data_IF_509585284612
#
_entry.id   IF_509585284612
#
_cell.length_a   1.000
_cell.length_b   1.000
_cell.length_c   1.000
_cell.angle_alpha   90.00
_cell.angle_beta   90.00
_cell.angle_gamma   90.00
#
_symmetry.space_group_name_H-M   'P 1'
#
loop_
_entity.id
_entity.type
_entity.pdbx_description
1 polymer ?
#
# COMPACT_ATOMS: atom_id res chain seq x y z
N UNK A 1 -39.18 -35.55 10.58
CA UNK A 1 -40.52 -36.48 11.57
C UNK A 1 -41.69 -37.17 10.77
N UNK A 2 -42.39 -35.91 10.04
CA UNK A 2 -43.91 -36.50 9.27
C UNK A 2 -43.09 -37.60 8.42
N UNK A 3 -42.49 -36.72 7.54
CA UNK A 3 -42.18 -37.80 6.32
C UNK A 3 -40.78 -38.72 6.44
N UNK A 4 -40.93 -39.13 7.86
CA UNK A 4 -39.99 -40.55 8.16
C UNK A 4 -41.42 -41.74 8.51
N UNK A 5 -42.49 -41.09 9.00
CA UNK A 5 -43.70 -41.53 9.74
C UNK A 5 -44.47 -41.99 8.63
N UNK A 6 -44.71 -41.36 7.46
CA UNK A 6 -46.25 -42.01 6.62
C UNK A 6 -46.78 -43.07 6.76
N UNK A 7 -46.20 -44.02 6.68
CA UNK A 7 -47.35 -45.43 6.81
C UNK A 7 -47.81 -45.52 8.12
N UNK A 8 -47.39 -44.70 9.23
CA UNK A 8 -47.99 -44.61 10.47
C UNK A 8 -49.25 -44.03 10.52
N UNK A 9 -48.91 -42.47 9.37
CA UNK A 9 -49.51 -41.54 8.95
C UNK A 9 -51.42 -42.36 8.29
N UNK A 10 -50.90 -42.76 7.48
CA UNK A 10 -51.66 -43.56 6.76
C UNK A 10 -52.34 -45.15 7.44
N UNK A 11 -51.66 -45.51 7.98
CA UNK A 11 -52.36 -46.80 8.94
C UNK A 11 -53.48 -46.05 9.83
N UNK A 12 -53.38 -44.81 10.83
CA UNK A 12 -54.23 -43.97 11.29
C UNK A 12 -55.29 -43.77 10.66
N UNK A 13 -54.92 -43.45 9.82
CA UNK A 13 -56.10 -42.35 9.03
C UNK A 13 -57.21 -43.53 8.16
N UNK A 14 -56.58 -44.85 8.06
CA UNK A 14 -57.54 -45.98 7.43
C UNK A 14 -58.22 -46.45 8.60
N UNK A 15 -57.86 -46.57 9.96
CA UNK A 15 -58.39 -47.19 11.06
C UNK A 15 -59.36 -45.80 11.48
N UNK A 16 -59.20 -44.88 11.56
CA UNK A 16 -60.41 -43.87 11.93
C UNK A 16 -61.23 -43.72 11.16
N UNK A 17 -61.28 -44.08 9.71
CA UNK A 17 -62.20 -43.87 8.91
C UNK A 17 -63.02 -45.20 8.77
N UNK A 18 -62.59 -45.89 9.72
CA UNK A 18 -63.35 -47.32 10.12
C UNK A 18 -64.37 -47.39 11.02
N UNK A 19 -63.81 -46.78 12.20
CA UNK A 19 -64.13 -46.30 13.63
C UNK A 19 -65.46 -45.82 13.44
N UNK A 20 -66.85 -46.50 14.85
CA UNK A 20 -67.68 -46.41 15.04
C UNK A 20 -68.16 -45.58 16.03
N UNK A 21 -68.09 -44.15 16.69
CA UNK A 21 -68.39 -43.48 17.52
C UNK A 21 -69.80 -43.05 17.94
N UNK A 22 -70.20 -43.38 19.23
CA UNK A 22 -71.83 -43.20 19.66
C UNK A 22 -71.94 -42.38 19.72
N UNK A 23 -70.29 -41.40 20.92
CA UNK A 23 -70.69 -40.10 20.98
C UNK A 23 -70.54 -38.69 19.86
N UNK A 24 -71.61 -38.33 19.74
CA UNK A 24 -71.34 -37.09 18.65
C UNK A 24 -70.50 -36.07 19.07
N UNK A 25 -70.06 -35.44 20.14
CA UNK A 25 -68.55 -34.52 20.30
C UNK A 25 -67.33 -35.01 20.02
N UNK A 26 -67.42 -36.50 20.59
CA UNK A 26 -66.06 -37.44 20.27
C UNK A 26 -66.37 -37.92 19.38
N UNK A 27 -66.89 -38.15 18.10
CA UNK A 27 -66.77 -38.07 16.86
C UNK A 27 -66.73 -37.12 16.20
N UNK A 28 -67.41 -35.98 16.54
CA UNK A 28 -67.15 -34.51 15.75
C UNK A 28 -65.10 -34.23 15.90
N UNK A 29 -64.59 -34.12 17.24
CA UNK A 29 -63.32 -34.01 17.48
C UNK A 29 -62.14 -35.43 16.24
N UNK A 30 -62.84 -36.64 16.26
CA UNK A 30 -62.03 -37.74 15.55
C UNK A 30 -62.19 -36.78 14.50
N UNK A 31 -63.25 -36.36 13.51
CA UNK A 31 -63.48 -35.69 12.62
C UNK A 31 -62.81 -34.70 12.35
N UNK A 32 -62.46 -33.74 13.20
CA UNK A 32 -61.63 -32.60 13.21
C UNK A 32 -59.86 -33.01 13.08
N UNK A 33 -59.83 -34.17 13.63
CA UNK A 33 -58.19 -34.69 14.04
C UNK A 33 -58.05 -35.28 12.84
N UNK A 34 -59.07 -35.97 11.72
CA UNK A 34 -59.15 -36.74 10.49
C UNK A 34 -58.19 -35.77 9.90
N UNK A 35 -58.95 -34.50 9.41
CA UNK A 35 -59.15 -33.59 8.42
C UNK A 35 -57.85 -32.68 8.91
N UNK A 36 -57.13 -32.37 10.33
CA UNK A 36 -55.97 -31.97 10.37
C UNK A 36 -54.65 -33.05 9.74
N UNK A 37 -54.62 -34.35 10.29
CA UNK A 37 -54.02 -35.46 9.81
C UNK A 37 -54.10 -34.91 8.76
N UNK A 38 -55.23 -35.79 7.59
CA UNK A 38 -54.77 -35.31 6.53
C UNK A 38 -54.54 -33.89 5.68
N UNK A 39 -54.53 -33.02 5.84
CA UNK A 39 -53.57 -31.38 6.32
C UNK A 39 -52.46 -31.90 6.17
N UNK A 40 -51.61 -32.36 6.69
CA UNK A 40 -50.34 -32.98 7.73
C UNK A 40 -49.56 -33.87 6.21
N UNK A 41 -50.99 -34.50 6.11
CA UNK A 41 -49.85 -36.03 5.75
C UNK A 41 -50.00 -35.41 3.45
N UNK A 42 -50.80 -34.43 2.92
CA UNK A 42 -50.30 -33.88 2.14
C UNK A 42 -49.08 -32.95 1.79
N UNK A 43 -48.78 -32.50 2.81
CA UNK A 43 -47.46 -31.58 2.93
C UNK A 43 -46.29 -31.59 4.28
N UNK A 44 -45.86 -32.65 3.96
CA UNK A 44 -45.30 -33.52 5.42
C UNK A 44 -43.61 -32.96 5.03
N UNK A 45 -43.07 -32.64 4.62
CA UNK A 45 -42.03 -31.66 3.96
C UNK A 45 -41.67 -30.34 4.99
N UNK A 46 -43.19 -29.64 4.71
CA UNK A 46 -43.39 -28.43 4.67
C UNK A 46 -43.98 -28.60 6.57
N UNK A 47 -44.72 -29.43 6.66
CA UNK A 47 -44.81 -29.38 8.34
C UNK A 47 -43.63 -29.80 8.98
N UNK A 48 -42.81 -30.43 8.50
CA UNK A 48 -41.33 -31.33 9.07
C UNK A 48 -40.63 -29.50 9.16
N UNK A 49 -40.44 -28.59 8.80
CA UNK A 49 -39.83 -27.46 8.42
C UNK A 49 -40.57 -26.92 9.36
N UNK A 50 -41.73 -26.27 8.86
CA UNK A 50 -42.20 -25.21 9.54
C UNK A 50 -42.85 -25.64 11.04
N UNK A 51 -42.84 -26.84 11.61
CA UNK A 51 -43.45 -27.08 12.86
C UNK A 51 -42.71 -27.19 14.05
N UNK A 52 -41.37 -27.21 13.87
CA UNK A 52 -40.10 -27.57 14.46
C UNK A 52 -40.02 -27.43 16.43
N UNK A 53 -40.98 -26.57 16.77
CA UNK A 53 -41.12 -26.28 18.53
C UNK A 53 -42.03 -27.48 18.97
N UNK A 54 -43.47 -27.55 17.88
CA UNK A 54 -44.31 -28.94 18.13
C UNK A 54 -43.44 -30.46 17.99
N UNK A 55 -42.38 -30.30 16.87
CA UNK A 55 -41.62 -31.40 16.56
C UNK A 55 -40.90 -31.80 18.11
N UNK A 56 -40.11 -30.93 18.32
CA UNK A 56 -39.06 -30.78 19.44
C UNK A 56 -39.80 -31.26 20.86
N UNK A 57 -41.30 -30.60 21.24
CA UNK A 57 -41.59 -31.09 22.07
C UNK A 57 -42.36 -32.22 22.11
N UNK A 58 -43.47 -32.97 21.44
CA UNK A 58 -44.53 -33.36 21.34
C UNK A 58 -44.41 -34.06 19.99
N UNK A 59 -43.79 -34.54 18.75
CA UNK A 59 -43.27 -34.90 18.11
C UNK A 59 -43.65 -36.37 18.00
N UNK A 60 -42.24 -37.18 19.10
CA UNK A 60 -42.18 -38.40 19.40
C UNK A 60 -43.43 -38.96 20.12
N UNK A 61 -44.16 -38.27 20.62
CA UNK A 61 -45.59 -39.01 21.99
C UNK A 61 -46.64 -39.02 20.49
N UNK A 62 -46.52 -37.87 19.76
CA UNK A 62 -47.73 -37.66 18.64
C UNK A 62 -47.54 -39.41 17.80
N UNK A 63 -46.68 -39.32 17.39
CA UNK A 63 -46.01 -40.88 16.06
C UNK A 63 -46.32 -42.08 17.36
N UNK A 64 -45.95 -41.96 18.12
CA UNK A 64 -46.36 -43.14 18.91
C UNK A 64 -47.85 -43.58 19.62
N UNK A 65 -48.80 -42.50 19.49
CA UNK A 65 -50.05 -42.42 20.04
C UNK A 65 -50.88 -42.62 18.31
N UNK A 66 -50.31 -42.06 17.41
CA UNK A 66 -51.26 -42.45 16.15
C UNK A 66 -50.85 -43.60 15.83
N UNK A 67 -49.25 -44.54 16.48
CA UNK A 67 -49.26 -46.28 15.27
C UNK A 67 -50.08 -47.15 16.29
N UNK A 68 -50.16 -46.72 18.03
CA UNK A 68 -50.70 -46.92 18.41
C UNK A 68 -52.66 -47.24 18.69
N UNK A 69 -52.84 -46.22 18.13
CA UNK A 69 -54.85 -45.96 17.64
C UNK A 69 -55.32 -47.40 17.54
N UNK A 70 -56.43 -47.63 18.11
CA UNK A 70 -56.79 -48.80 17.50
C UNK A 70 -58.74 -48.72 19.05
N UNK A 71 -59.40 -49.27 18.57
CA UNK A 71 -60.50 -49.53 19.08
C UNK A 71 -60.58 -50.41 20.47
N UNK A 72 -61.28 -50.17 21.45
CA UNK A 72 -60.66 -50.28 22.91
C UNK A 72 -61.34 -49.21 24.08
N UNK A 73 -61.43 -49.63 25.38
CA UNK A 73 -61.93 -48.71 26.75
C UNK A 73 -61.68 -47.67 26.62
N UNK A 74 -60.21 -47.25 25.88
CA UNK A 74 -60.22 -45.63 26.28
C UNK A 74 -60.22 -45.01 24.91
N UNK A 75 -60.59 -44.92 24.05
CA UNK A 75 -60.81 -44.94 22.87
C UNK A 75 -61.12 -42.91 22.66
N UNK A 76 -62.08 -42.53 23.75
CA UNK A 76 -62.53 -41.41 23.57
C UNK A 76 -61.86 -40.51 24.28
N UNK A 77 -60.63 -41.16 25.38
CA UNK A 77 -59.66 -40.12 25.66
C UNK A 77 -58.12 -40.46 24.91
N UNK A 78 -58.03 -41.16 23.90
CA UNK A 78 -57.35 -41.10 22.71
C UNK A 78 -57.69 -40.13 21.47
N UNK A 79 -58.65 -40.05 21.33
CA UNK A 79 -58.95 -39.36 20.19
C UNK A 79 -58.90 -37.44 20.90
N UNK A 80 -59.59 -37.41 22.37
CA UNK A 80 -59.36 -36.19 22.55
C UNK A 80 -57.84 -35.79 22.64
N UNK A 81 -56.83 -36.61 22.99
CA UNK A 81 -55.83 -36.68 22.93
C UNK A 81 -55.10 -36.34 21.36
N UNK A 82 -55.14 -36.72 20.82
CA UNK A 82 -55.06 -36.56 19.44
C UNK A 82 -55.63 -35.71 18.63
N UNK A 83 -56.99 -34.57 19.16
CA UNK A 83 -57.30 -34.06 18.31
C UNK A 83 -56.54 -32.98 19.13
N UNK A 84 -55.88 -32.83 20.59
CA UNK A 84 -55.57 -31.84 21.30
C UNK A 84 -53.49 -31.38 20.25
N UNK A 85 -52.98 -32.49 20.25
CA UNK A 85 -51.91 -32.47 19.48
C UNK A 85 -51.98 -32.29 18.16
N UNK A 86 -52.90 -32.45 17.29
CA UNK A 86 -53.28 -32.15 15.84
C UNK A 86 -53.24 -30.69 16.12
N UNK A 87 -53.69 -30.44 16.75
CA UNK A 87 -54.24 -28.81 16.91
C UNK A 87 -53.19 -28.28 17.10
N UNK A 88 -52.22 -28.54 18.33
CA UNK A 88 -50.84 -28.25 18.25
C UNK A 88 -49.55 -27.27 16.86
N UNK A 89 -49.88 -28.82 16.51
CA UNK A 89 -49.26 -28.80 14.77
C UNK A 89 -50.05 -27.71 13.67
N UNK A 90 -51.19 -28.17 13.69
CA UNK A 90 -52.03 -26.58 12.49
C UNK A 90 -51.75 -25.40 12.66
N UNK A 91 -51.37 -25.10 14.81
CA UNK A 91 -51.51 -23.63 14.69
C UNK A 91 -50.15 -23.45 14.45
N UNK A 92 -49.31 -24.08 15.14
CA UNK A 92 -47.50 -23.92 14.51
C UNK A 92 -47.57 -23.45 13.21
N UNK A 93 -47.96 -24.59 12.65
CA UNK A 93 -47.77 -24.15 10.87
C UNK A 93 -48.57 -22.91 10.25
N UNK A 94 -49.84 -22.73 10.93
CA UNK A 94 -50.69 -21.24 10.52
C UNK A 94 -49.61 -20.48 10.88
N UNK A 95 -49.25 -20.22 12.19
CA UNK A 95 -48.05 -19.24 12.76
C UNK A 95 -46.65 -18.81 11.54
N UNK A 96 -46.23 -20.19 11.45
CA UNK A 96 -44.87 -20.02 10.07
C UNK A 96 -45.41 -19.37 9.06
N UNK A 97 -46.46 -20.00 8.65
CA UNK A 97 -46.67 -19.96 7.08
C UNK A 97 -47.90 -18.50 6.92
N UNK A 98 -48.11 -17.74 8.21
CA UNK A 98 -48.82 -16.39 7.44
C UNK A 98 -48.61 -15.40 6.39
N UNK A 99 -48.98 -15.86 5.66
CA UNK A 99 -49.08 -14.77 4.10
C UNK A 99 -49.78 -13.95 3.88
N UNK A 100 -50.22 -12.37 3.77
CA UNK A 100 -51.08 -11.58 3.43
C UNK A 100 -52.48 -12.16 2.27
N UNK A 101 -51.64 -12.72 1.20
CA UNK A 101 -52.32 -13.11 -0.05
C UNK A 101 -52.50 -14.50 -0.09
N UNK A 102 -52.80 -15.28 0.60
CA UNK A 102 -52.51 -17.24 0.55
C UNK A 102 -54.52 -17.16 0.92
N UNK A 103 -54.88 -17.93 0.11
CA UNK A 103 -56.41 -18.34 0.39
C UNK A 103 -56.81 -18.84 1.55
N UNK A 104 -57.39 -18.07 1.91
CA UNK A 104 -58.07 -18.09 3.24
C UNK A 104 -59.10 -19.68 3.90
N UNK A 105 -59.47 -20.19 3.14
CA UNK A 105 -61.05 -21.14 3.41
C UNK A 105 -60.69 -22.46 3.80
N UNK A 106 -60.05 -23.00 3.23
CA UNK A 106 -59.78 -24.40 4.05
C UNK A 106 -59.21 -23.97 5.70
N UNK A 107 -58.27 -22.96 6.12
CA UNK A 107 -57.55 -22.78 7.42
C UNK A 107 -58.81 -22.25 8.14
N UNK A 108 -59.52 -21.19 7.88
CA UNK A 108 -60.95 -20.22 8.29
C UNK A 108 -62.24 -21.39 8.93
N UNK A 109 -62.26 -22.25 7.85
CA UNK A 109 -63.64 -23.69 8.60
C UNK A 109 -62.99 -24.44 9.55
N UNK A 110 -61.39 -24.80 9.53
CA UNK A 110 -61.64 -25.81 10.65
C UNK A 110 -61.49 -24.87 11.95
N UNK A 111 -60.44 -23.49 11.24
CA UNK A 111 -60.64 -22.95 12.85
C UNK A 111 -61.95 -22.38 13.60
N UNK A 112 -62.81 -22.75 12.81
CA UNK A 112 -64.20 -22.59 13.41
C UNK A 112 -65.04 -23.49 14.21
N UNK A 113 -64.51 -24.91 13.14
CA UNK A 113 -64.92 -26.02 13.81
C UNK A 113 -64.24 -26.03 15.47
N UNK A 114 -62.65 -25.91 15.27
CA UNK A 114 -62.10 -25.98 16.55
C UNK A 114 -62.53 -25.07 17.87
N UNK A 115 -62.81 -23.80 17.29
CA UNK A 115 -63.15 -22.91 18.47
C UNK A 115 -64.67 -23.41 19.00
N UNK A 116 -65.53 -24.20 17.97
CA UNK A 116 -67.01 -24.36 18.19
C UNK A 116 -66.89 -25.50 19.63
N UNK A 117 -65.68 -26.46 19.71
CA UNK A 117 -65.40 -27.05 20.63
C UNK A 117 -64.62 -26.67 22.11
N UNK A 118 -63.79 -25.30 21.95
CA UNK A 118 -63.72 -25.28 23.37
C UNK A 118 -64.73 -24.61 24.25
N UNK A 119 -66.20 -24.60 23.86
CA UNK A 119 -66.77 -24.59 24.94
C UNK A 119 -67.56 -25.87 25.10
N UNK A 120 -67.33 -27.02 24.56
CA UNK A 120 -68.02 -28.47 24.62
C UNK A 120 -66.64 -29.44 25.93
N UNK A 121 -65.42 -28.60 25.73
CA UNK A 121 -64.73 -29.83 26.20
C UNK A 121 -64.61 -29.57 27.88
N UNK A 122 -63.69 -30.51 28.58
CA UNK A 122 -64.12 -30.77 30.02
C UNK A 122 -62.59 -29.64 30.41
N UNK A 123 -62.70 -29.11 31.24
CA UNK A 123 -61.46 -28.01 31.93
C UNK A 123 -60.27 -28.47 31.33
N UNK A 124 -59.99 -29.34 31.63
CA UNK A 124 -57.82 -29.67 31.30
C UNK A 124 -57.96 -29.63 29.75
N UNK A 125 -59.01 -30.33 28.77
CA UNK A 125 -58.70 -29.36 27.44
C UNK A 125 -59.18 -28.35 27.01
N UNK A 126 -59.56 -27.89 27.70
CA UNK A 126 -60.20 -26.20 27.66
C UNK A 126 -59.11 -25.44 27.83
N UNK A 127 -58.34 -25.85 29.13
CA UNK A 127 -57.09 -24.99 29.33
C UNK A 127 -55.92 -25.15 28.07
N UNK A 128 -55.76 -26.56 27.59
CA UNK A 128 -55.04 -26.98 26.42
C UNK A 128 -55.31 -26.04 25.36
N UNK A 129 -56.16 -26.29 24.87
CA UNK A 129 -56.67 -25.34 24.16
C UNK A 129 -56.42 -23.87 23.95
N UNK A 130 -57.10 -23.08 24.79
CA UNK A 130 -56.28 -21.65 25.53
C UNK A 130 -54.54 -22.11 25.02
N UNK A 131 -53.74 -22.42 25.70
CA UNK A 131 -53.12 -22.78 25.99
C UNK A 131 -52.38 -22.62 24.34
N UNK A 132 -52.70 -23.38 23.16
CA UNK A 132 -52.27 -23.68 21.93
C UNK A 132 -52.78 -22.44 21.16
N UNK A 133 -54.32 -21.59 21.25
CA UNK A 133 -54.73 -20.71 20.83
C UNK A 133 -53.51 -19.68 21.26
N UNK A 134 -53.30 -19.43 22.37
CA UNK A 134 -52.72 -17.28 22.79
C UNK A 134 -51.22 -17.70 23.31
N UNK A 135 -50.84 -18.76 24.24
CA UNK A 135 -49.63 -18.90 24.57
C UNK A 135 -48.78 -19.40 23.97
N UNK A 136 -49.23 -20.16 23.44
CA UNK A 136 -47.95 -21.16 22.42
C UNK A 136 -47.55 -20.07 21.18
N UNK A 137 -47.86 -18.98 20.51
CA UNK A 137 -47.27 -18.24 19.65
C UNK A 137 -46.38 -17.56 20.48
N UNK A 138 -46.69 -17.38 21.66
CA UNK A 138 -45.67 -16.55 22.24
C UNK A 138 -44.54 -17.53 22.68
N UNK A 139 -44.72 -18.52 23.21
CA UNK A 139 -43.48 -19.16 23.00
C UNK A 139 -42.69 -19.75 22.20
N UNK A 140 -43.16 -19.70 21.08
CA UNK A 140 -42.87 -19.92 20.16
C UNK A 140 -41.84 -18.51 19.62
N UNK A 141 -42.12 -17.60 19.69
CA UNK A 141 -41.53 -16.15 19.29
C UNK A 141 -40.63 -16.29 19.98
N UNK A 142 -40.61 -16.11 21.67
CA UNK A 142 -39.19 -16.42 22.50
C UNK A 142 -38.78 -18.06 22.36
N UNK A 143 -38.61 -18.77 21.84
CA UNK A 143 -37.69 -19.92 21.40
C UNK A 143 -36.90 -18.98 20.40
N UNK A 144 -37.80 -18.36 19.33
CA UNK A 144 -37.21 -18.15 17.89
C UNK A 144 -36.30 -16.75 18.07
N UNK A 145 -36.12 -15.62 19.07
CA UNK A 145 -36.24 -14.34 19.46
C UNK A 145 -34.63 -15.16 20.52
N UNK A 146 -34.39 -16.19 21.10
CA UNK A 146 -33.14 -16.39 22.17
C UNK A 146 -32.00 -17.53 20.99
N UNK A 147 -32.57 -17.90 19.45
CA UNK A 147 -31.53 -18.41 18.59
C UNK A 147 -30.38 -17.51 18.72
N UNK A 148 -29.03 -17.65 18.90
CA UNK A 148 -27.87 -17.38 18.96
C UNK A 148 -27.87 -16.54 17.53
N UNK A 149 -28.12 -17.10 16.46
CA UNK A 149 -28.20 -15.37 15.17
C UNK A 149 -28.61 -14.33 15.13
N UNK A 150 -30.21 -14.85 15.97
CA UNK A 150 -30.51 -13.49 16.14
C UNK A 150 -30.14 -12.73 16.93
N UNK A 151 -29.37 -13.08 17.86
CA UNK A 151 -28.49 -12.26 19.05
C UNK A 151 -27.30 -11.47 18.38
N UNK A 152 -26.80 -12.59 17.41
CA UNK A 152 -26.18 -12.26 16.54
C UNK A 152 -26.07 -10.77 15.32
N UNK A 153 -27.12 -10.75 15.00
CA UNK A 153 -28.04 -9.85 14.31
C UNK A 153 -27.87 -8.47 15.50
N UNK A 154 -28.37 -8.34 16.44
CA UNK A 154 -28.35 -7.35 17.35
C UNK A 154 -26.88 -7.06 17.55
N UNK A 155 -26.01 -8.04 17.22
CA UNK A 155 -24.42 -7.23 17.33
C UNK A 155 -23.99 -6.83 15.99
N UNK A 156 -24.92 -6.96 14.83
CA UNK A 156 -24.56 -6.55 13.58
C UNK A 156 -24.27 -4.95 13.54
N UNK A 157 -24.94 -3.97 14.25
CA UNK A 157 -25.30 -2.42 14.43
C UNK A 157 -23.91 -2.50 14.99
N UNK A 158 -23.45 -2.81 15.98
CA UNK A 158 -22.31 -2.07 16.49
C UNK A 158 -21.38 -2.99 15.72
N UNK A 159 -21.03 -3.69 14.81
CA UNK A 159 -19.68 -4.35 14.41
C UNK A 159 -19.98 -3.59 12.89
N UNK A 160 -20.89 -3.27 12.45
CA UNK A 160 -20.44 -1.95 11.60
C UNK A 160 -19.96 -0.85 11.83
N UNK A 161 -20.51 0.09 12.92
CA UNK A 161 -20.39 0.85 13.65
C UNK A 161 -18.86 0.58 13.86
N UNK A 162 -18.75 -0.88 14.72
CA UNK A 162 -16.67 -1.03 14.79
C UNK A 162 -16.00 -0.28 13.25
N UNK A 163 -16.30 -0.96 12.42
CA UNK A 163 -15.57 -1.27 11.10
C UNK A 163 -15.69 0.09 10.26
N UNK A 164 -16.50 0.76 10.49
CA UNK A 164 -16.42 2.28 9.68
C UNK A 164 -15.36 3.11 10.53
N UNK A 165 -15.88 3.20 11.96
CA UNK A 165 -14.28 3.89 12.60
C UNK A 165 -12.82 3.20 12.32
N UNK A 166 -12.90 1.82 12.40
CA UNK A 166 -11.71 1.41 12.45
C UNK A 166 -11.28 1.97 10.92
N UNK A 167 -12.02 2.24 9.57
CA UNK A 167 -11.31 2.14 8.48
C UNK A 167 -11.05 3.70 8.53
N UNK A 168 -12.00 4.71 9.11
CA UNK A 168 -11.67 6.20 9.32
C UNK A 168 -10.05 6.48 10.25
N UNK A 169 -9.91 5.58 10.69
CA UNK A 169 -8.33 5.98 11.77
C UNK A 169 -7.35 5.63 11.02
N UNK A 170 -7.65 4.20 10.18
CA UNK A 170 -6.60 3.60 9.19
C UNK A 170 -6.47 4.90 7.83
N UNK A 171 -7.15 4.86 7.15
CA UNK A 171 -6.92 6.02 6.18
C UNK A 171 -6.77 7.46 6.93
N UNK A 172 -6.79 8.10 8.18
CA UNK A 172 -6.07 9.36 8.64
C UNK A 172 -4.74 8.94 8.52
N UNK A 173 -4.73 7.47 9.49
CA UNK A 173 -3.03 7.29 9.04
C UNK A 173 -2.23 6.94 8.28
N UNK A 174 -2.94 6.28 7.27
CA UNK A 174 -2.29 6.32 5.72
C UNK A 174 -1.94 7.70 5.34
N UNK A 175 -3.03 8.41 5.02
CA UNK A 175 -2.34 9.74 4.72
C UNK A 175 -1.49 10.91 5.21
N UNK A 176 -1.10 10.77 6.63
CA UNK A 176 0.09 11.31 7.65
C UNK A 176 0.99 10.50 6.99
N UNK A 177 1.01 9.00 6.57
CA UNK A 177 2.46 8.35 6.46
C UNK A 177 2.70 8.63 5.21
N UNK A 178 1.87 8.79 4.32
CA UNK A 178 2.05 9.09 2.87
C UNK A 178 2.83 10.75 3.02
N UNK A 179 2.65 11.62 3.57
CA UNK A 179 3.00 12.62 3.70
C UNK A 179 4.37 12.41 4.31
N UNK A 180 4.63 12.20 4.99
CA UNK A 180 5.99 11.54 5.87
C UNK A 180 6.55 11.21 4.81
N UNK A 181 6.53 10.36 4.26
CA UNK A 181 7.16 9.47 2.55
C UNK A 181 7.74 10.48 2.15
N UNK A 182 6.46 11.37 1.63
CA UNK A 182 6.94 12.54 0.12
C UNK A 182 8.05 13.60 1.15
N UNK A 183 7.71 13.99 2.08
CA UNK A 183 8.96 14.97 2.77
C UNK A 183 10.38 14.06 3.02
N UNK A 184 10.58 13.05 3.54
CA UNK A 184 11.41 12.12 3.97
C UNK A 184 12.37 12.35 2.29
N UNK A 185 11.47 11.59 1.18
CA UNK A 185 12.13 11.41 -0.27
C UNK A 185 12.79 12.89 -0.50
N UNK A 186 12.29 13.59 -0.81
CA UNK A 186 12.43 15.12 -0.72
C UNK A 186 13.84 15.67 -0.20
N UNK A 187 14.03 14.96 1.31
CA UNK A 187 15.09 15.00 1.91
C UNK A 187 16.29 14.53 1.53
N UNK A 188 15.90 13.14 1.13
CA UNK A 188 16.78 12.30 0.58
C UNK A 188 17.68 12.78 -1.06
N UNK A 189 16.80 13.19 -1.72
CA UNK A 189 16.89 13.92 -3.23
C UNK A 189 18.48 15.01 -2.90
N UNK A 190 17.86 15.55 -1.71
CA UNK A 190 18.92 16.43 -1.19
C UNK A 190 19.97 16.41 -0.75
N UNK A 191 20.38 15.28 0.25
CA UNK A 191 21.27 14.62 0.89
C UNK A 191 21.79 14.15 -0.30
N UNK A 192 21.49 13.34 -1.20
CA UNK A 192 22.05 12.48 -2.18
C UNK A 192 22.52 13.82 -3.04
N UNK A 193 22.48 14.65 -3.52
CA UNK A 193 22.57 15.76 -4.58
C UNK A 193 24.21 16.53 -3.73
N UNK A 194 23.90 17.06 -2.55
CA UNK A 194 24.77 17.91 -1.13
C UNK A 194 26.43 16.56 -1.13
N UNK A 195 25.66 15.22 -1.50
CA UNK A 195 26.77 14.21 -0.85
C UNK A 195 27.94 14.01 -2.47
N UNK A 196 27.09 14.05 -3.36
CA UNK A 196 27.76 14.01 -4.84
C UNK A 196 28.70 14.85 -5.37
N UNK A 197 28.25 16.54 -5.09
CA UNK A 197 29.32 17.83 -5.18
C UNK A 197 30.23 17.40 -3.96
N UNK A 198 30.35 17.14 -2.46
CA UNK A 198 31.20 17.26 -2.01
C UNK A 198 32.05 15.95 -2.75
N UNK A 199 31.78 14.83 -2.51
CA UNK A 199 32.42 13.88 -3.52
C UNK A 199 33.39 14.70 -5.00
N UNK A 200 32.90 15.29 -5.88
CA UNK A 200 33.48 15.91 -6.86
C UNK A 200 34.02 16.44 -6.64
N UNK A 201 34.05 18.03 -5.67
CA UNK A 201 34.72 18.72 -5.19
C UNK A 201 36.29 18.26 -4.50
N UNK A 202 36.31 16.83 -3.50
CA UNK A 202 37.13 16.00 -3.20
C UNK A 202 37.88 15.77 -4.59
N UNK A 203 37.25 15.12 -5.14
CA UNK A 203 38.00 14.59 -6.81
C UNK A 203 39.18 15.85 -7.15
N UNK A 204 38.17 16.81 -7.45
CA UNK A 204 39.37 18.19 -8.35
C UNK A 204 40.13 18.24 -7.18
N UNK A 205 39.93 18.58 -5.85
CA UNK A 205 41.32 19.17 -4.83
C UNK A 205 42.58 17.91 -4.82
N UNK A 206 41.73 16.69 -5.03
CA UNK A 206 43.19 15.94 -5.29
C UNK A 206 43.74 16.03 -6.26
N UNK A 207 43.08 15.92 -7.33
CA UNK A 207 43.77 16.76 -9.07
C UNK A 207 44.26 17.81 -9.20
N UNK A 208 43.90 18.78 -8.24
CA UNK A 208 44.65 20.13 -8.11
C UNK A 208 45.53 19.86 -7.58
N UNK A 209 45.66 19.36 -6.20
CA UNK A 209 47.32 19.00 -5.67
C UNK A 209 48.31 18.06 -6.77
N UNK A 210 47.57 17.48 -6.63
CA UNK A 210 48.75 16.40 -8.07
C UNK A 210 49.36 17.09 -9.37
N UNK A 211 48.62 17.81 -9.85
CA UNK A 211 48.60 19.01 -10.81
C UNK A 211 49.67 20.14 -10.28
N UNK A 212 49.31 20.88 -9.25
CA UNK A 212 50.55 21.52 -8.50
C UNK A 212 51.41 21.09 -8.13
N UNK A 213 51.84 19.67 -7.46
CA UNK A 213 53.18 19.05 -7.47
C UNK A 213 54.11 18.88 -8.57
N UNK A 214 53.27 18.63 -9.70
CA UNK A 214 53.76 18.33 -11.20
C UNK A 214 54.59 19.80 -11.30
N UNK A 215 53.32 21.11 -11.37
CA UNK A 215 53.84 22.24 -12.13
C UNK A 215 55.36 22.67 -11.18
N UNK A 216 54.89 22.60 -9.65
CA UNK A 216 56.51 23.15 -8.80
C UNK A 216 57.88 21.79 -9.32
N UNK A 217 57.26 21.08 -9.61
CA UNK A 217 58.67 20.22 -10.53
C UNK A 217 58.86 20.40 -11.64
N UNK A 218 58.27 20.96 -12.45
CA UNK A 218 58.51 21.57 -13.72
C UNK A 218 59.00 22.85 -13.37
N UNK A 219 59.05 24.14 -12.59
CA UNK A 219 59.32 25.07 -12.16
C UNK A 219 61.09 25.01 -11.17
N UNK A 220 61.19 23.49 -10.98
CA UNK A 220 62.28 23.62 -10.34
C UNK A 220 63.41 23.15 -11.73
N UNK A 221 62.80 22.31 -12.62
CA UNK A 221 63.56 21.78 -13.73
C UNK A 221 63.89 23.19 -14.15
N UNK A 222 63.30 24.12 -14.10
CA UNK A 222 63.25 25.30 -15.36
C UNK A 222 64.44 26.62 -14.88
N UNK A 223 64.27 26.22 -13.50
CA UNK A 223 65.41 26.53 -12.60
C UNK A 223 66.93 26.15 -12.80
N UNK A 224 66.99 25.00 -12.99
CA UNK A 224 68.36 23.61 -13.08
C UNK A 224 68.57 24.14 -14.66
N UNK A 225 67.16 23.82 -16.05
CA UNK A 225 68.49 24.25 -17.28
C UNK A 225 68.61 25.61 -17.42
N UNK A 226 67.67 26.36 -16.98
CA UNK A 226 67.87 27.85 -16.90
C UNK A 226 69.43 28.61 -16.29
N UNK A 227 69.74 27.62 -15.51
CA UNK A 227 71.44 27.96 -14.89
C UNK A 227 72.35 26.95 -15.54
N UNK A 228 71.84 25.72 -16.18
CA UNK A 228 72.65 24.69 -17.29
C UNK A 228 72.96 26.03 -18.31
N UNK A 229 71.94 26.86 -19.00
CA UNK A 229 72.41 27.97 -20.21
C UNK A 229 73.30 28.32 -20.09
N UNK A 230 73.64 29.19 -18.68
CA UNK A 230 74.22 30.06 -18.53
C UNK A 230 76.09 29.83 -18.17
N UNK A 231 75.74 28.39 -17.67
CA UNK A 231 77.48 27.60 -17.37
C UNK A 231 78.39 27.50 -19.00
N UNK A 232 78.16 27.23 -20.23
CA UNK A 232 78.60 27.36 -21.69
C UNK A 232 79.08 29.18 -21.81
N UNK A 233 78.13 29.80 -21.63
CA UNK A 233 77.90 31.74 -21.97
C UNK A 233 79.23 31.90 -21.06
N UNK A 234 79.06 31.67 -19.78
CA UNK A 234 80.04 32.37 -18.54
C UNK A 234 81.35 31.69 -18.91
N UNK A 235 81.53 30.38 -19.41
CA UNK A 235 82.91 29.47 -19.94
C UNK A 235 83.20 30.61 -21.20
N UNK A 236 82.43 30.83 -22.23
CA UNK A 236 82.94 31.44 -23.00
C UNK A 236 83.19 32.71 -22.94
N UNK A 237 82.96 33.71 -22.01
CA UNK A 237 83.15 35.21 -21.49
C UNK A 237 84.61 34.59 -20.78
N UNK A 238 84.88 33.69 -19.98
CA UNK A 238 85.93 33.47 -18.70
C UNK A 238 86.92 33.35 -20.05
N UNK A 239 86.50 32.47 -20.90
CA UNK A 239 87.48 32.64 -21.93
C UNK A 239 88.26 33.24 -22.72
N UNK A 240 87.67 34.16 -22.89
CA UNK A 240 87.59 35.29 -24.04
C UNK A 240 88.72 36.35 -23.61
N UNK A 241 87.78 36.28 -22.08
CA UNK A 241 88.54 37.75 -20.84
C UNK A 241 90.10 37.15 -20.78
N UNK A 242 89.96 36.03 -20.40
CA UNK A 242 91.42 35.76 -19.82
C UNK A 242 92.46 35.40 -20.97
N UNK A 243 91.92 35.00 -22.25
CA UNK A 243 93.24 35.73 -23.73
C UNK A 243 93.22 37.23 -23.66
N UNK A 244 92.13 38.20 -23.56
CA UNK A 244 92.54 39.83 -23.80
C UNK A 244 93.21 39.94 -22.72
N UNK A 245 93.74 38.96 -21.09
CA UNK A 245 94.20 39.69 -20.02
C UNK A 245 95.35 39.35 -20.50
N UNK A 246 95.69 38.01 -21.77
CA UNK A 246 97.28 37.37 -21.30
C UNK A 246 97.78 37.87 -22.72
N UNK A 247 96.83 38.60 -23.76
CA UNK A 247 97.46 39.28 -24.55
C UNK A 247 98.10 38.24 -25.81
N UNK A 248 97.23 37.23 -26.08
CA UNK A 248 97.14 36.20 -26.85
C UNK A 248 96.61 36.51 -28.05
N UNK A 249 96.94 36.16 -29.50
CA UNK A 249 95.97 36.45 -30.37
C UNK A 249 95.23 35.36 -30.54
N UNK A 250 93.64 35.79 -30.80
CA UNK A 250 92.70 34.16 -31.05
C UNK A 250 93.20 34.02 -32.34
N UNK A 251 94.11 32.49 -32.04
CA UNK A 251 94.02 31.66 -33.56
C UNK A 251 92.76 31.24 -34.07
N UNK A 252 92.93 30.53 -35.27
CA UNK A 252 91.84 29.59 -36.15
C UNK A 252 91.19 28.39 -35.13
N UNK A 253 91.99 27.54 -34.42
CA UNK A 253 91.93 26.82 -33.84
C UNK A 253 90.72 26.39 -32.56
N UNK A 254 91.13 28.10 -32.07
CA UNK A 254 90.24 28.56 -30.73
C UNK A 254 88.62 29.01 -31.19
N UNK A 255 88.63 28.85 -32.41
CA UNK A 255 86.95 29.10 -32.97
C UNK A 255 86.65 27.91 -33.15
N UNK A 256 86.86 26.71 -33.54
CA UNK A 256 86.80 25.43 -33.69
C UNK A 256 86.20 24.84 -32.41
N UNK A 257 86.74 25.12 -31.11
CA UNK A 257 86.48 24.78 -30.02
C UNK A 257 85.21 25.69 -29.39
N UNK A 258 84.33 26.70 -30.12
CA UNK A 258 83.70 26.97 -29.69
C UNK A 258 82.32 26.73 -30.40
N UNK A 259 82.29 25.73 -31.20
CA UNK A 259 81.49 25.13 -32.42
C UNK A 259 80.94 24.39 -31.08
N UNK A 260 80.84 23.14 -30.78
CA UNK A 260 80.60 22.32 -29.83
C UNK A 260 79.62 23.18 -28.26
N UNK A 261 80.55 24.30 -28.48
CA UNK A 261 80.01 24.98 -27.14
C UNK A 261 78.27 25.69 -27.13
N UNK A 262 78.40 26.10 -28.39
CA UNK A 262 76.90 26.98 -29.38
C UNK A 262 76.08 25.66 -29.44
N UNK A 263 76.45 24.11 -30.05
CA UNK A 263 75.65 23.29 -30.34
C UNK A 263 74.92 23.25 -28.99
N UNK A 264 75.70 22.80 -28.15
CA UNK A 264 75.12 22.64 -26.69
C UNK A 264 74.48 23.34 -26.17
N UNK A 265 74.64 24.81 -26.72
CA UNK A 265 73.68 25.95 -25.90
C UNK A 265 72.27 26.00 -26.37
N UNK A 266 72.04 25.70 -27.94
CA UNK A 266 71.10 25.45 -28.91
C UNK A 266 69.82 24.34 -28.06
N UNK A 267 70.89 23.43 -28.19
CA UNK A 267 70.08 22.21 -27.77
C UNK A 267 69.47 22.46 -26.14
N UNK A 268 69.97 23.34 -24.75
CA UNK A 268 69.69 23.81 -24.03
C UNK A 268 68.50 24.55 -23.90
N UNK A 269 68.72 25.71 -25.18
CA UNK A 269 67.51 26.15 -25.17
C UNK A 269 66.12 25.32 -25.63
N UNK A 270 66.50 24.67 -26.84
CA UNK A 270 65.31 23.66 -27.04
C UNK A 270 64.60 22.87 -25.65
N UNK A 271 65.48 22.58 -24.74
CA UNK A 271 64.80 21.63 -23.35
C UNK A 271 64.20 22.75 -22.40
N UNK A 272 64.67 23.59 -22.52
CA UNK A 272 64.04 25.18 -21.76
C UNK A 272 62.93 25.11 -22.47
N UNK A 273 62.07 25.49 -23.34
CA UNK A 273 61.24 25.79 -24.32
C UNK A 273 60.56 24.63 -23.93
N UNK A 274 60.59 23.39 -24.64
CA UNK A 274 59.79 22.72 -24.32
C UNK A 274 59.25 22.25 -22.35
N UNK A 275 59.87 22.65 -21.58
CA UNK A 275 59.33 22.47 -20.18
C UNK A 275 58.79 23.70 -19.98
N UNK A 276 59.43 24.99 -20.31
CA UNK A 276 58.81 25.84 -20.09
C UNK A 276 57.26 26.11 -20.64
N UNK A 277 56.68 24.88 -22.14
CA UNK A 277 55.76 25.07 -22.65
C UNK A 277 54.89 24.39 -21.81
N UNK A 278 55.19 22.98 -21.23
CA UNK A 278 54.47 22.06 -20.32
C UNK A 278 54.18 22.72 -18.99
N UNK A 279 55.18 23.71 -18.30
CA UNK A 279 54.95 24.31 -17.53
C UNK A 279 53.61 25.49 -17.32
N UNK A 280 53.24 26.16 -18.54
CA UNK A 280 52.70 27.00 -18.74
C UNK A 280 50.79 25.48 -19.45
N UNK A 281 51.40 24.74 -19.82
CA UNK A 281 50.11 23.77 -20.10
C UNK A 281 49.72 23.52 -18.71
N UNK A 282 50.61 23.07 -17.64
CA UNK A 282 50.30 22.34 -16.43
C UNK A 282 49.49 23.53 -15.60
N UNK A 283 50.35 24.82 -15.61
CA UNK A 283 49.65 25.83 -15.10
C UNK A 283 47.94 26.25 -15.23
N UNK A 284 47.71 26.30 -16.76
CA UNK A 284 46.69 26.25 -17.55
C UNK A 284 45.40 25.17 -16.96
N UNK A 285 46.00 24.05 -16.88
CA UNK A 285 45.19 23.30 -16.48
C UNK A 285 44.70 23.22 -15.24
N UNK A 286 45.49 23.78 -13.89
CA UNK A 286 45.41 24.18 -12.29
C UNK A 286 44.17 24.72 -12.52
N UNK A 287 44.46 26.25 -13.44
CA UNK A 287 43.26 27.12 -13.29
C UNK A 287 41.60 26.47 -13.26
N UNK A 288 42.12 25.66 -14.80
CA UNK A 288 40.60 25.24 -15.17
C UNK A 288 40.03 24.17 -13.62
N UNK A 289 41.02 23.73 -13.10
CA UNK A 289 40.55 22.65 -12.17
C UNK A 289 39.79 23.52 -10.82
N UNK A 290 40.46 24.49 -11.20
CA UNK A 290 40.13 25.59 -9.48
C UNK A 290 38.83 26.51 -9.90
N UNK A 291 38.95 26.65 -11.28
CA UNK A 291 37.41 27.05 -11.72
C UNK A 291 36.64 26.27 -11.21
N UNK A 292 36.22 24.64 -11.87
CA UNK A 292 35.31 24.00 -11.45
C UNK A 292 35.07 23.34 -9.92
N UNK A 293 36.49 23.62 -9.16
CA UNK A 293 36.22 23.61 -7.61
C UNK A 293 35.62 24.38 -7.07
N UNK A 294 35.66 25.69 -7.48
CA UNK A 294 34.63 27.01 -6.86
C UNK A 294 33.67 27.06 -7.52
N UNK A 295 32.79 26.50 -8.44
CA UNK A 295 31.53 25.94 -9.07
C UNK A 295 31.08 24.93 -8.16
N UNK A 296 31.77 23.66 -7.95
CA UNK A 296 31.11 22.48 -7.39
C UNK A 296 30.73 22.86 -5.77
N UNK A 297 31.48 23.79 -5.31
CA UNK A 297 31.29 24.86 -3.83
C UNK A 297 29.75 25.79 -4.13
N UNK A 298 30.21 26.54 -5.08
CA UNK A 298 28.84 26.70 -5.64
C UNK A 298 27.44 26.35 -5.52
N UNK A 299 27.46 25.16 -6.65
CA UNK A 299 26.45 24.53 -6.77
C UNK A 299 25.85 23.91 -5.83
N UNK A 300 26.90 23.59 -4.82
CA UNK A 300 25.68 23.00 -3.51
C UNK A 300 25.07 23.99 -2.63
N UNK A 301 25.73 25.07 -3.06
CA UNK A 301 24.20 26.62 -2.59
C UNK A 301 23.69 26.97 -3.67
N UNK A 302 24.18 26.27 -4.91
CA UNK A 302 23.01 26.47 -6.05
C UNK A 302 21.73 25.82 -6.45
N UNK A 303 22.43 24.37 -6.01
CA UNK A 303 21.09 23.00 -5.90
C UNK A 303 19.56 23.64 -5.11
N UNK A 304 20.20 24.36 -4.29
CA UNK A 304 19.13 25.33 -3.20
C UNK A 304 18.33 26.42 -3.80
N UNK A 305 19.25 27.09 -4.97
CA UNK A 305 18.80 28.29 -5.32
C UNK A 305 18.32 27.66 -6.65
N UNK A 306 18.50 26.68 -7.28
CA UNK A 306 18.07 26.67 -9.31
C UNK A 306 16.89 26.07 -9.62
N UNK A 307 16.22 25.68 -8.66
CA UNK A 307 14.48 25.66 -8.63
C UNK A 307 13.66 26.83 -8.25
N UNK A 308 14.42 28.11 -7.74
CA UNK A 308 14.04 29.23 -7.44
C UNK A 308 14.06 29.89 -8.55
N UNK A 309 15.19 30.09 -9.34
CA UNK A 309 15.58 30.75 -10.52
C UNK A 309 15.59 30.14 -11.82
N UNK A 310 15.07 28.70 -11.93
CA UNK A 310 14.42 28.23 -13.12
C UNK A 310 13.22 29.08 -13.74
N UNK A 311 12.60 29.44 -12.62
CA UNK A 311 11.24 30.39 -13.46
C UNK A 311 11.87 31.85 -14.04
N UNK A 312 12.38 32.40 -13.83
CA UNK A 312 13.29 33.84 -13.74
C UNK A 312 14.22 33.98 -15.02
N UNK A 313 15.42 33.15 -14.95
CA UNK A 313 16.05 33.00 -16.24
C UNK A 313 17.02 31.70 -16.83
N UNK A 314 16.50 31.17 -17.66
CA UNK A 314 16.53 29.87 -18.18
C UNK A 314 18.03 29.67 -18.75
N UNK A 315 18.17 31.21 -20.00
CA UNK A 315 19.51 31.39 -20.53
C UNK A 315 20.93 31.53 -19.91
N UNK A 316 20.87 32.13 -18.86
CA UNK A 316 22.34 32.40 -17.56
C UNK A 316 22.38 31.26 -17.23
N UNK A 317 21.42 30.43 -17.02
CA UNK A 317 21.59 29.42 -16.24
C UNK A 317 22.26 28.33 -17.55
N UNK A 318 21.46 28.22 -18.54
CA UNK A 318 22.57 27.23 -19.74
C UNK A 318 24.21 28.03 -19.83
N UNK A 319 23.77 29.02 -19.97
CA UNK A 319 25.58 29.76 -20.22
C UNK A 319 26.72 29.14 -19.19
N UNK A 320 26.21 29.38 -18.09
CA UNK A 320 26.39 29.07 -16.80
C UNK A 320 27.02 27.45 -16.81
N UNK A 321 26.32 26.58 -17.06
CA UNK A 321 26.43 25.15 -17.15
C UNK A 321 27.61 24.42 -18.39
N UNK A 322 27.53 25.24 -19.40
CA UNK A 322 28.32 25.28 -20.81
C UNK A 322 29.39 25.71 -20.37
N UNK A 323 29.67 26.36 -19.26
CA UNK A 323 31.25 26.91 -18.94
C UNK A 323 32.03 25.76 -17.98
N UNK A 324 30.82 25.32 -16.58
CA UNK A 324 31.44 23.95 -16.54
C UNK A 324 31.68 23.14 -17.02
N UNK A 325 30.84 22.28 -17.29
CA UNK A 325 31.18 21.11 -18.41
C UNK A 325 32.48 21.18 -19.71
N UNK A 326 32.83 22.02 -20.02
CA UNK A 326 33.44 22.34 -21.08
C UNK A 326 35.26 21.30 -20.98
N UNK A 327 35.50 21.29 -21.74
CA UNK A 327 36.60 20.23 -21.46
C UNK A 327 38.24 21.03 -21.31
N UNK A 328 38.70 20.20 -20.40
CA UNK A 328 39.96 20.76 -19.89
C UNK A 328 40.68 21.41 -21.15
N UNK A 329 41.17 22.46 -21.69
CA UNK A 329 41.96 22.59 -23.08
C UNK A 329 43.28 22.66 -22.63
N UNK A 330 44.16 21.71 -22.98
CA UNK A 330 45.70 21.47 -22.77
C UNK A 330 46.60 22.66 -23.37
N UNK A 331 45.70 23.82 -24.51
CA UNK A 331 46.57 24.33 -25.21
C UNK A 331 46.34 26.55 -24.56
N UNK A 332 47.43 26.64 -24.52
CA UNK A 332 47.20 28.19 -24.02
C UNK A 332 46.93 29.11 -24.95
N UNK A 333 47.49 28.89 -26.09
CA UNK A 333 47.01 29.99 -27.26
C UNK A 333 45.26 29.42 -27.81
N UNK A 334 44.52 28.60 -26.87
CA UNK A 334 43.05 28.28 -27.21
C UNK A 334 42.64 28.93 -26.03
N UNK A 335 42.91 29.93 -25.87
CA UNK A 335 42.24 30.66 -24.17
C UNK A 335 40.99 31.56 -25.36
N UNK A 336 39.89 30.70 -25.48
CA UNK A 336 38.42 31.91 -25.82
C UNK A 336 37.96 32.59 -24.71
N UNK A 337 37.83 33.96 -24.74
CA UNK A 337 37.56 35.26 -23.63
C UNK A 337 37.28 34.65 -22.61
N UNK A 338 37.39 33.70 -21.60
CA UNK A 338 37.10 32.99 -20.40
C UNK A 338 37.19 34.62 -19.22
N UNK A 339 37.28 35.59 -19.58
CA UNK A 339 36.86 36.52 -18.87
C UNK A 339 35.72 37.57 -18.76
N UNK A 340 34.93 37.02 -19.57
CA UNK A 340 33.78 37.31 -20.32
C UNK A 340 32.80 36.93 -18.83
N UNK A 341 32.92 35.99 -18.83
CA UNK A 341 32.46 34.84 -17.82
C UNK A 341 32.49 35.77 -16.38
N UNK A 342 33.35 36.02 -15.84
CA UNK A 342 34.10 36.51 -14.84
C UNK A 342 33.15 37.87 -14.90
N UNK A 343 32.79 38.78 -15.64
CA UNK A 343 32.35 40.14 -15.85
C UNK A 343 30.77 39.45 -15.42
N UNK A 344 30.31 38.71 -16.42
CA UNK A 344 28.36 37.78 -15.73
C UNK A 344 28.55 37.30 -14.48
N UNK A 345 29.38 36.56 -13.76
CA UNK A 345 29.33 36.00 -12.92
C UNK A 345 29.33 37.16 -11.28
N UNK A 346 30.07 38.47 -11.69
CA UNK A 346 30.13 39.68 -10.61
C UNK A 346 28.44 39.95 -10.82
N UNK A 347 27.86 40.39 -12.09
CA UNK A 347 26.76 40.66 -12.13
C UNK A 347 25.22 39.90 -11.61
N UNK A 348 25.67 38.52 -11.30
CA UNK A 348 25.16 37.25 -10.88
C UNK A 348 25.01 37.86 -9.33
N UNK A 349 26.44 37.58 -8.84
CA UNK A 349 26.54 38.10 -7.59
C UNK A 349 26.38 39.45 -6.95
N UNK A 350 26.48 40.47 -7.45
CA UNK A 350 25.38 41.75 -7.80
C UNK A 350 24.19 41.81 -7.33
N UNK A 351 23.61 41.10 -8.05
CA UNK A 351 22.27 40.72 -8.33
C UNK A 351 21.68 40.21 -7.07
N UNK A 352 22.59 38.84 -6.99
CA UNK A 352 22.38 38.19 -5.53
C UNK A 352 21.99 39.61 -3.92
N UNK A 353 23.15 40.54 -3.85
CA UNK A 353 23.50 41.51 -3.10
C UNK A 353 22.58 42.45 -2.80
N UNK A 354 21.54 42.58 -3.63
CA UNK A 354 20.43 43.41 -3.92
C UNK A 354 19.38 43.00 -3.90
N UNK A 355 19.08 41.59 -3.18
CA UNK A 355 18.12 40.63 -2.81
C UNK A 355 18.09 39.91 -1.54
N UNK A 356 19.11 40.38 -0.85
CA UNK A 356 18.86 40.44 0.75
C UNK A 356 18.76 41.64 1.28
#
# INVERSE_FOLDING_TARGET
MFAENVETIRNFLDKASSLKIEDTNVKNRLDISVELIRLISRNLSDFDSNCQFSIKRIGKSFINMLENFRDGKNINSEINLIFVLSYRFFREYNFHRYTPESNFSEFDELRVKIHEQMDIVDGDMRSQLIYISYEMPADIVREWLSNPDITAFKKFEQSVANATRLYEDWDKKFSIKEERIAELDGKLDKYQTGFNFVALHQGFSNLANKKIRESTTLSRLLFVIGFLILLPLCSELIFVLSKIFSREVMDLNHLIFLIPLISLEIILIYFFRVVLLNYRSVKAQILQIELRQTLCEFIQSYADYSSAIKATDKEALNKFENLIFSGVLSDPEKLPSTFDGLEQIAALIKNIKSNS
#
